data_IF_281080085462
#
_entry.id   IF_281080085462
#
_cell.length_a   1.000
_cell.length_b   1.000
_cell.length_c   1.000
_cell.angle_alpha   90.00
_cell.angle_beta   90.00
_cell.angle_gamma   90.00
#
_symmetry.space_group_name_H-M   'P 1'
#
loop_
_entity.id
_entity.type
_entity.pdbx_description
1 polymer ?
#
# COMPACT_ATOMS: atom_id res chain seq x y z
N UNK A 1 -9.11 -2.84 -19.95
CA UNK A 1 -7.84 -2.91 -18.34
C UNK A 1 -8.46 -1.72 -17.80
N UNK A 2 -8.59 -2.17 -16.68
CA UNK A 2 -9.46 -0.91 -15.29
C UNK A 2 -8.40 -0.65 -15.12
N UNK A 3 -8.18 0.88 -14.66
CA UNK A 3 -7.47 1.68 -14.17
C UNK A 3 -6.96 1.05 -12.55
N UNK A 4 -7.44 0.38 -12.00
CA UNK A 4 -7.74 -0.51 -10.74
C UNK A 4 -6.60 -1.76 -10.84
N UNK A 5 -6.83 -2.49 -11.75
CA UNK A 5 -5.88 -3.83 -12.65
C UNK A 5 -4.30 -3.05 -12.96
N UNK A 6 -4.62 -2.12 -13.49
CA UNK A 6 -2.88 -1.49 -13.57
C UNK A 6 -1.99 -0.74 -12.21
N UNK A 7 -3.14 -0.75 -11.65
CA UNK A 7 -2.75 -0.12 -10.35
C UNK A 7 -1.81 -0.96 -9.29
N UNK A 8 -3.13 -2.33 -9.51
CA UNK A 8 -2.39 -3.65 -8.78
C UNK A 8 -1.09 -4.26 -9.55
N UNK A 9 -1.34 -4.53 -10.19
CA UNK A 9 -0.11 -4.50 -11.36
C UNK A 9 1.21 -3.62 -11.13
N UNK A 10 1.38 -2.29 -10.72
CA UNK A 10 2.49 -1.53 -10.34
C UNK A 10 2.78 -1.73 -9.06
N UNK A 11 1.84 -2.39 -8.37
CA UNK A 11 2.07 -2.20 -7.08
C UNK A 11 3.12 -3.38 -6.70
N UNK A 12 2.43 -4.66 -7.69
CA UNK A 12 3.16 -5.54 -7.62
C UNK A 12 4.62 -5.47 -8.03
N UNK A 13 4.65 -4.59 -8.90
CA UNK A 13 5.95 -4.74 -9.50
C UNK A 13 6.47 -3.80 -8.74
N UNK A 14 6.23 -2.70 -7.80
CA UNK A 14 6.99 -2.18 -6.84
C UNK A 14 7.42 -2.91 -5.53
N UNK A 15 6.77 -3.91 -5.36
CA UNK A 15 6.62 -4.68 -4.14
C UNK A 15 7.44 -6.14 -4.39
N UNK A 16 7.53 -6.59 -5.55
CA UNK A 16 8.33 -8.06 -6.23
C UNK A 16 9.88 -8.04 -5.58
N UNK A 17 10.63 -7.69 -4.87
CA UNK A 17 11.33 -7.90 -4.26
C UNK A 17 11.67 -8.11 -2.51
N UNK A 18 10.02 -7.33 -2.40
CA UNK A 18 9.96 -8.26 -0.63
C UNK A 18 9.55 -9.09 -0.36
N UNK A 19 10.04 -10.09 0.27
CA UNK A 19 9.85 -11.51 0.88
C UNK A 19 8.39 -10.84 1.99
N UNK A 20 7.57 -11.71 0.88
CA UNK A 20 6.52 -11.72 2.15
C UNK A 20 6.38 -13.20 2.82
N UNK A 21 5.70 -13.05 4.09
CA UNK A 21 5.95 -14.55 4.53
C UNK A 21 4.13 -15.04 4.33
N UNK A 22 3.56 -14.32 4.42
CA UNK A 22 2.48 -15.48 3.66
C UNK A 22 2.10 -15.01 2.21
N UNK A 23 2.20 -16.06 1.06
CA UNK A 23 2.34 -15.62 -0.62
C UNK A 23 0.69 -14.41 -0.84
N UNK A 24 1.54 -13.61 -1.65
CA UNK A 24 -0.11 -13.02 -2.05
C UNK A 24 -0.65 -12.85 -3.37
N UNK A 25 -1.72 -13.18 -3.47
CA UNK A 25 -2.67 -13.59 -4.83
C UNK A 25 -2.94 -12.13 -5.20
N UNK A 26 -3.32 -12.41 -6.53
CA UNK A 26 -3.83 -11.11 -7.43
C UNK A 26 -5.27 -10.14 -6.80
N UNK A 27 -5.72 -11.34 -6.53
CA UNK A 27 -7.10 -10.34 -5.65
C UNK A 27 -6.92 -10.12 -4.40
N UNK A 28 -5.16 -10.14 -3.49
CA UNK A 28 -4.83 -9.47 -2.84
C UNK A 28 -4.57 -7.93 -2.99
N UNK A 29 -3.61 -8.48 -4.22
CA UNK A 29 -3.27 -6.76 -4.45
C UNK A 29 -4.34 -5.80 -5.26
N UNK A 30 -5.22 -6.49 -5.94
CA UNK A 30 -6.16 -5.64 -6.24
C UNK A 30 -7.08 -4.75 -5.04
N UNK A 31 -7.12 -5.85 -4.23
CA UNK A 31 -8.01 -5.62 -2.76
C UNK A 31 -7.46 -4.18 -1.90
N UNK A 32 -6.16 -4.23 -1.87
CA UNK A 32 -5.33 -3.24 -1.53
C UNK A 32 -5.03 -1.98 -2.51
N UNK A 33 -5.21 -2.09 -3.41
CA UNK A 33 -5.34 -1.02 -4.32
C UNK A 33 -6.69 -0.61 -3.92
N UNK A 34 -7.74 -0.92 -4.32
CA UNK A 34 -9.12 -0.56 -4.20
C UNK A 34 -9.37 -0.04 -2.49
N UNK A 35 -8.72 -0.14 -1.77
CA UNK A 35 -8.87 0.44 -0.48
C UNK A 35 -7.77 1.44 -0.46
N UNK A 36 -7.00 1.46 -1.49
CA UNK A 36 -5.99 2.70 -1.32
C UNK A 36 -6.92 3.79 -2.38
N UNK A 37 -7.35 3.57 -3.37
CA UNK A 37 -8.44 4.36 -4.01
C UNK A 37 -9.42 5.32 -3.16
N UNK A 38 -10.14 4.37 -2.44
CA UNK A 38 -11.20 4.38 -1.11
C UNK A 38 -10.51 5.77 -0.60
N UNK A 39 -9.28 5.02 0.24
CA UNK A 39 -8.46 6.43 0.95
C UNK A 39 -8.72 7.46 0.45
N UNK A 40 -8.01 7.83 -0.97
CA UNK A 40 -7.64 9.11 -1.61
C UNK A 40 -9.14 9.69 -1.53
N UNK A 41 -10.44 9.29 -2.02
CA UNK A 41 -11.99 9.91 -1.95
C UNK A 41 -12.00 10.17 -0.47
N UNK A 42 -11.37 9.10 0.74
CA UNK A 42 -12.06 9.95 2.07
C UNK A 42 -11.54 11.27 2.34
N UNK A 43 -9.59 10.87 2.03
CA UNK A 43 -9.19 12.07 2.48
C UNK A 43 -9.50 13.73 1.97
N UNK A 44 -10.10 13.54 0.13
CA UNK A 44 -10.27 14.37 -0.81
C UNK A 44 -11.75 15.08 -0.42
N UNK A 45 -12.46 14.40 0.78
CA UNK A 45 -14.00 14.74 0.76
C UNK A 45 -15.27 14.32 0.14
N UNK A 46 -14.33 13.32 -1.04
CA UNK A 46 -14.93 13.12 -2.73
C UNK A 46 -15.61 11.86 -2.59
N UNK A 47 -16.07 11.38 -1.06
CA UNK A 47 -16.81 9.92 -0.73
C UNK A 47 -18.11 9.49 -1.43
N UNK A 48 -18.58 10.88 -1.76
CA UNK A 48 -20.26 10.62 -2.92
C UNK A 48 -19.97 9.90 -4.21
N UNK A 49 -18.75 10.39 -4.63
CA UNK A 49 -18.12 9.99 -6.21
C UNK A 49 -17.31 9.07 -6.26
N UNK A 50 -17.34 8.29 -4.79
CA UNK A 50 -16.20 6.87 -5.07
C UNK A 50 -17.79 5.47 -5.22
N UNK A 51 -16.96 5.16 -6.45
CA UNK A 51 -18.51 4.00 -7.19
C UNK A 51 -17.36 2.49 -6.43
N UNK A 52 -18.03 1.55 -5.90
CA UNK A 52 -17.04 0.01 -5.80
C UNK A 52 -16.87 -0.68 -7.29
N UNK A 53 -17.10 -0.22 -7.88
CA UNK A 53 -17.13 -0.84 -9.25
C UNK A 53 -16.62 0.01 -10.44
N UNK A 54 -16.75 1.23 -10.50
CA UNK A 54 -16.30 2.47 -11.78
C UNK A 54 -15.39 3.14 -10.54
N UNK A 55 -13.99 2.93 -10.59
CA UNK A 55 -12.81 3.48 -9.89
C UNK A 55 -12.48 4.56 -11.66
N UNK A 56 -13.57 6.05 -11.13
CA UNK A 56 -12.88 7.33 -12.38
C UNK A 56 -11.40 7.46 -12.58
N UNK A 57 -11.11 7.71 -13.91
CA UNK A 57 -9.76 8.12 -14.55
C UNK A 57 -9.17 8.81 -13.05
N UNK A 58 -7.48 8.48 -12.59
CA UNK A 58 -6.74 9.04 -11.80
C UNK A 58 -6.46 10.18 -12.48
N UNK A 59 -5.79 11.11 -12.24
CA UNK A 59 -4.64 12.18 -12.30
C UNK A 59 -3.12 11.83 -11.77
N UNK A 60 -2.10 12.20 -12.57
CA UNK A 60 -0.99 11.65 -12.44
C UNK A 60 -0.28 11.77 -10.75
N UNK A 61 -1.04 12.72 -10.75
CA UNK A 61 -0.55 13.04 -9.05
C UNK A 61 -1.43 12.03 -7.75
N UNK A 62 -2.82 12.12 -8.08
CA UNK A 62 -3.72 11.27 -7.76
C UNK A 62 -3.36 9.68 -7.71
N UNK A 63 -3.09 9.05 -9.12
CA UNK A 63 -2.11 7.68 -9.44
C UNK A 63 -0.83 7.64 -8.03
N UNK A 64 -0.09 8.40 -8.55
CA UNK A 64 0.92 8.50 -7.55
C UNK A 64 0.57 8.09 -6.18
N UNK A 65 -0.20 9.07 -5.44
CA UNK A 65 -0.67 9.28 -4.47
C UNK A 65 -1.63 7.48 -3.71
N UNK A 66 -2.41 7.10 -4.69
CA UNK A 66 -3.29 6.20 -4.18
C UNK A 66 -1.65 5.13 -3.94
N UNK A 67 -0.83 4.66 -5.45
CA UNK A 67 -0.07 4.08 -5.51
C UNK A 67 0.59 3.38 -4.15
N UNK A 68 1.37 5.07 -3.49
CA UNK A 68 1.84 4.87 -2.56
C UNK A 68 1.22 4.76 -0.98
N UNK A 69 0.16 4.98 -1.36
CA UNK A 69 -0.81 4.73 -0.34
C UNK A 69 -1.26 3.65 -0.38
N UNK A 70 -1.06 2.10 -0.84
CA UNK A 70 -1.22 0.86 -1.90
C UNK A 70 -0.31 0.00 -1.63
N UNK A 71 0.94 0.69 -1.50
CA UNK A 71 2.31 0.53 -1.09
C UNK A 71 2.64 0.48 0.44
N UNK A 72 2.06 1.33 1.10
CA UNK A 72 2.17 1.21 2.92
C UNK A 72 1.05 0.25 2.92
N UNK A 73 -0.35 0.04 2.64
CA UNK A 73 -0.68 -0.52 3.28
C UNK A 73 -0.36 -2.00 3.01
N UNK A 74 0.86 -2.63 1.89
CA UNK A 74 1.19 -3.84 1.49
C UNK A 74 2.14 -4.03 2.87
N UNK A 75 2.98 -3.07 2.86
CA UNK A 75 4.04 -3.05 3.80
C UNK A 75 3.51 -3.47 4.89
N UNK A 76 2.51 -2.71 5.51
CA UNK A 76 1.58 -3.13 7.05
C UNK A 76 0.87 -4.23 7.23
N UNK A 77 0.87 -4.91 6.27
CA UNK A 77 0.15 -6.44 5.74
C UNK A 77 1.45 -7.59 6.09
N UNK A 78 2.34 -6.89 5.73
CA UNK A 78 3.83 -7.90 5.87
C UNK A 78 4.33 -7.79 7.14
N UNK A 79 4.13 -6.22 7.63
CA UNK A 79 4.57 -6.62 9.39
C UNK A 79 3.72 -7.19 10.35
N UNK A 80 2.07 -7.25 9.79
CA UNK A 80 1.55 -7.68 10.85
C UNK A 80 1.61 -9.28 10.21
N UNK A 81 1.61 -9.63 9.24
CA UNK A 81 1.90 -11.02 9.18
C UNK A 81 3.14 -11.85 9.94
N UNK A 82 4.47 -11.12 10.03
CA UNK A 82 5.76 -11.13 10.44
C UNK A 82 5.66 -11.39 12.07
N UNK A 83 4.78 -10.28 12.41
CA UNK A 83 4.43 -10.27 13.88
C UNK A 83 3.35 -11.36 14.69
N UNK A 84 2.16 -11.68 13.37
CA UNK A 84 1.83 -12.96 14.19
C UNK A 84 2.80 -14.23 14.01
N UNK A 85 3.17 -13.98 13.11
CA UNK A 85 3.86 -15.58 12.80
C UNK A 85 5.35 -15.69 13.93
N UNK A 86 5.93 -14.53 13.92
CA UNK A 86 7.04 -14.13 15.68
C UNK A 86 5.91 -14.53 16.72
N UNK A 87 4.93 -14.05 16.88
CA UNK A 87 4.26 -14.32 17.83
C UNK A 87 4.00 -15.92 18.29
N UNK A 88 3.61 -16.28 17.47
CA UNK A 88 3.28 -17.70 17.06
C UNK A 88 4.47 -19.19 17.71
N UNK A 89 5.55 -18.59 16.95
CA UNK A 89 6.64 -19.20 16.94
C UNK A 89 8.15 -18.78 17.92
N UNK A 90 7.80 -18.04 19.43
CA UNK A 90 8.34 -17.02 20.04
C UNK A 90 10.23 -18.02 20.22
N UNK A 91 10.02 -19.54 20.26
CA UNK A 91 11.07 -20.61 20.83
C UNK A 91 11.61 -21.09 19.15
N UNK A 92 11.26 -20.91 18.17
CA UNK A 92 11.75 -21.67 16.67
C UNK A 92 12.50 -20.56 16.18
N UNK A 93 11.88 -19.06 15.68
CA UNK A 93 12.39 -17.94 15.01
C UNK A 93 13.68 -17.56 15.23
N UNK A 94 13.68 -17.30 16.65
CA UNK A 94 15.05 -16.75 17.23
C UNK A 94 16.38 -17.26 17.23
N UNK A 95 16.13 -18.30 16.84
CA UNK A 95 17.42 -19.42 16.38
C UNK A 95 18.07 -19.39 15.25
N UNK A 96 17.26 -19.49 14.02
CA UNK A 96 17.18 -18.82 12.71
C UNK A 96 17.71 -18.06 11.80
N UNK A 97 17.39 -16.65 13.11
CA UNK A 97 17.61 -15.36 12.30
C UNK A 97 16.54 -14.75 11.41
N UNK A 98 15.48 -15.84 11.22
CA UNK A 98 13.64 -15.37 10.23
C UNK A 98 13.63 -14.33 10.29
N UNK A 99 13.61 -12.50 11.26
CA UNK A 99 13.51 -11.68 11.35
C UNK A 99 14.35 -10.61 10.53
N UNK A 100 15.85 -10.86 10.34
CA UNK A 100 16.65 -10.01 9.52
C UNK A 100 15.96 -9.45 8.09
N UNK A 101 14.85 -9.86 7.45
CA UNK A 101 14.66 -9.39 6.23
C UNK A 101 13.43 -8.96 6.38
N UNK A 102 12.99 -8.70 7.62
CA UNK A 102 11.95 -7.60 8.06
C UNK A 102 12.72 -6.33 8.71
N UNK A 103 13.90 -6.35 8.67
CA UNK A 103 14.26 -5.38 10.20
C UNK A 103 13.86 -3.93 9.41
N UNK A 104 14.23 -3.78 8.50
CA UNK A 104 13.92 -2.42 7.61
C UNK A 104 12.46 -2.07 7.21
N UNK A 105 11.39 -2.86 7.49
CA UNK A 105 9.97 -2.49 7.27
C UNK A 105 9.44 -1.06 7.82
N UNK A 106 9.55 -0.98 9.12
CA UNK A 106 9.83 -0.09 9.98
C UNK A 106 10.40 1.40 9.29
N UNK A 107 11.56 0.93 9.10
CA UNK A 107 12.03 2.51 8.26
C UNK A 107 11.33 2.88 7.07
N UNK A 108 11.20 1.71 5.79
CA UNK A 108 10.45 1.82 4.62
C UNK A 108 8.90 2.16 4.65
N UNK A 109 8.49 2.16 5.55
CA UNK A 109 6.85 2.64 6.06
C UNK A 109 6.65 3.87 6.44
N UNK A 110 7.98 4.44 7.41
CA UNK A 110 7.77 5.78 7.69
C UNK A 110 8.74 6.38 6.34
N UNK A 111 9.41 6.08 5.24
CA UNK A 111 9.81 7.07 4.41
C UNK A 111 8.71 7.08 3.36
N UNK A 112 7.78 6.31 2.92
CA UNK A 112 6.86 6.05 2.24
C UNK A 112 5.53 7.03 2.83
N UNK A 113 5.05 6.92 4.06
CA UNK A 113 4.33 7.74 5.08
C UNK A 113 4.84 9.73 4.74
N UNK A 114 6.38 9.77 5.02
CA UNK A 114 6.85 10.65 4.03
C UNK A 114 6.47 11.32 2.95
N UNK A 115 6.85 10.13 1.97
CA UNK A 115 6.05 10.53 0.38
C UNK A 115 4.71 10.72 -0.10
N UNK A 116 3.99 10.04 0.90
CA UNK A 116 2.16 9.84 0.71
C UNK A 116 1.81 11.27 1.18
N UNK A 117 2.71 11.99 2.35
CA UNK A 117 2.15 13.52 2.61
C UNK A 117 2.79 14.58 1.75
N UNK A 118 4.34 14.35 1.30
CA UNK A 118 4.35 15.45 0.17
C UNK A 118 3.58 15.18 -0.89
N UNK A 119 3.41 14.29 -1.34
CA UNK A 119 2.42 13.94 -2.59
C UNK A 119 1.02 14.81 -2.11
N UNK A 120 0.09 14.62 -1.03
CA UNK A 120 -1.15 14.94 -0.58
C UNK A 120 -1.02 16.22 -0.77
N UNK A 121 0.24 17.47 -0.23
CA UNK A 121 0.33 18.48 -0.32
C UNK A 121 0.26 19.08 -1.20
N UNK A 122 1.02 18.51 -2.28
CA UNK A 122 0.98 19.25 -4.18
C UNK A 122 -0.61 18.79 -4.88
N UNK A 123 -1.07 17.56 -4.49
CA UNK A 123 -2.76 17.54 -5.03
C UNK A 123 -3.50 19.02 -4.86
N UNK A 124 -3.28 18.66 -3.43
CA UNK A 124 -4.18 20.34 -2.63
C UNK A 124 -4.63 21.46 -3.10
N UNK A 125 -3.18 21.95 -3.68
CA UNK A 125 -2.19 22.95 -4.09
C UNK A 125 -2.38 23.52 -5.64
N UNK A 126 -2.86 22.52 -6.07
CA UNK A 126 -3.34 22.21 -7.59
C UNK A 126 -4.91 22.45 -7.72
N UNK A 127 -5.58 21.82 -6.64
CA UNK A 127 -7.33 21.66 -6.78
C UNK A 127 -7.66 23.02 -5.99
N UNK A 128 -6.65 23.97 -5.45
CA UNK A 128 -7.21 25.59 -4.93
C UNK A 128 -6.56 26.57 -5.96
N UNK A 129 -5.73 26.59 -6.60
CA UNK A 129 -5.56 27.69 -7.89
C UNK A 129 -6.73 27.41 -9.21
#
# INVERSE_FOLDING_TARGET
MTDLEQLAMDLRQRTQWQQTPVEMTEADYLEIARQAVRHLYVMTGRYTQYGPEDVPELDADEYEYVLTTAEVSFYRRVQSDVNRIIGYSTDAMTITNADKPYANLSQTIAELLARQRVLYYKMTRYTLL
#
